data_IF_547152383630
#
_entry.id   IF_547152383630
#
_cell.length_a   1.000
_cell.length_b   1.000
_cell.length_c   1.000
_cell.angle_alpha   90.00
_cell.angle_beta   90.00
_cell.angle_gamma   90.00
#
_symmetry.space_group_name_H-M   'P 1'
#
loop_
_entity.id
_entity.type
_entity.pdbx_description
1 polymer ?
#
# COMPACT_ATOMS: atom_id res chain seq x y z
N UNK A 1 6.90 -14.99 -6.24
CA UNK A 1 7.44 -13.47 -6.59
C UNK A 1 6.90 -12.31 -5.88
N UNK A 2 8.18 -12.09 -4.74
CA UNK A 2 8.43 -10.68 -3.66
C UNK A 2 7.07 -9.64 -3.89
N UNK A 3 7.03 -8.65 -5.46
CA UNK A 3 6.09 -8.74 -5.49
C UNK A 3 4.81 -8.64 -5.58
N UNK A 4 4.31 -9.96 -6.15
CA UNK A 4 3.02 -9.96 -6.07
C UNK A 4 3.02 -10.06 -4.23
N UNK A 5 3.56 -11.21 -3.68
CA UNK A 5 3.30 -11.00 -2.03
C UNK A 5 2.58 -9.78 -1.58
N UNK A 6 3.90 -8.58 -1.90
CA UNK A 6 3.66 -7.64 -1.38
C UNK A 6 2.17 -6.87 -2.15
N UNK A 7 1.65 -6.81 -2.90
CA UNK A 7 0.66 -6.19 -3.41
C UNK A 7 -0.59 -7.32 -3.02
N UNK A 8 -0.50 -8.21 -2.52
CA UNK A 8 -1.52 -8.51 -2.36
C UNK A 8 -2.04 -8.84 -0.37
N UNK A 9 -0.38 -9.02 -0.21
CA UNK A 9 -0.70 -8.56 1.56
C UNK A 9 -1.13 -7.08 1.85
N UNK A 10 -0.42 -5.74 1.29
CA UNK A 10 -0.77 -4.48 1.12
C UNK A 10 -2.27 -4.39 0.72
N UNK A 11 -2.98 -4.70 -0.09
CA UNK A 11 -4.37 -5.18 -0.63
C UNK A 11 -5.44 -5.82 0.60
N UNK A 12 -4.61 -6.59 1.04
CA UNK A 12 -5.31 -7.19 2.20
C UNK A 12 -5.70 -6.72 4.01
N UNK A 13 -4.29 -6.13 4.18
CA UNK A 13 -4.70 -5.35 5.19
C UNK A 13 -5.28 -3.99 4.79
N UNK A 14 -5.48 -3.57 3.93
CA UNK A 14 -5.63 -2.07 3.37
C UNK A 14 -7.38 -2.27 3.62
N UNK A 15 -7.59 -3.44 3.01
CA UNK A 15 -9.14 -4.20 3.39
C UNK A 15 -9.55 -4.01 4.88
N UNK A 16 -8.76 -4.95 5.50
CA UNK A 16 -9.03 -4.99 6.84
C UNK A 16 -8.94 -3.41 7.68
N UNK A 17 -7.71 -2.86 7.33
CA UNK A 17 -7.63 -1.37 8.31
C UNK A 17 -8.85 -1.06 8.11
N UNK A 18 -9.24 -0.82 6.58
CA UNK A 18 -10.89 0.05 6.43
C UNK A 18 -11.88 -0.49 6.55
N UNK A 19 -12.27 -1.55 6.55
CA UNK A 19 -13.44 -2.63 6.90
C UNK A 19 -14.02 -2.92 8.46
N UNK A 20 -13.01 -3.53 9.27
CA UNK A 20 -12.62 -2.77 10.70
C UNK A 20 -13.33 -2.17 10.96
N UNK A 21 -12.54 -0.99 11.09
CA UNK A 21 -13.00 0.48 11.14
C UNK A 21 -14.09 1.09 11.31
N UNK A 22 -14.13 2.17 12.39
CA UNK A 22 -15.49 2.91 12.00
C UNK A 22 -15.72 3.31 10.96
N UNK A 23 -17.01 3.91 10.49
CA UNK A 23 -17.04 4.52 8.65
C UNK A 23 -16.65 5.99 9.50
N UNK A 24 -16.86 6.75 10.53
CA UNK A 24 -16.07 8.22 10.80
C UNK A 24 -14.82 7.99 10.47
N UNK A 25 -13.92 7.18 10.32
CA UNK A 25 -12.58 7.32 11.09
C UNK A 25 -11.65 6.46 9.80
N UNK A 26 -12.61 6.07 8.55
CA UNK A 26 -12.32 5.36 7.09
C UNK A 26 -11.41 6.25 6.56
N UNK A 27 -11.51 7.56 6.57
CA UNK A 27 -10.68 8.21 5.91
C UNK A 27 -9.04 8.56 6.88
N UNK A 28 -9.26 8.75 8.02
CA UNK A 28 -7.84 8.64 9.11
C UNK A 28 -7.20 8.06 8.95
N UNK A 29 -8.13 5.91 8.85
CA UNK A 29 -7.24 5.08 8.34
C UNK A 29 -6.56 4.75 7.35
N UNK A 30 -7.25 5.59 5.95
CA UNK A 30 -6.67 5.16 4.91
C UNK A 30 -5.42 6.04 4.91
N UNK A 31 -4.94 7.10 4.95
CA UNK A 31 -4.29 8.28 5.51
C UNK A 31 -3.06 7.40 6.32
N UNK A 32 -3.17 7.32 7.76
CA UNK A 32 -2.33 6.46 8.37
C UNK A 32 -1.83 4.91 7.21
N UNK A 33 -2.70 4.13 6.76
CA UNK A 33 -2.55 3.04 6.26
C UNK A 33 -1.12 3.68 4.76
N UNK A 34 -1.59 4.50 3.68
CA UNK A 34 -0.97 5.18 3.25
C UNK A 34 0.80 5.36 3.52
N UNK A 35 0.98 6.20 4.70
CA UNK A 35 2.23 6.61 5.26
C UNK A 35 2.92 5.07 5.72
N UNK A 36 2.40 4.42 6.28
CA UNK A 36 2.81 2.95 7.17
C UNK A 36 3.19 2.15 5.78
N UNK A 37 2.13 2.04 4.92
CA UNK A 37 2.84 1.03 3.51
C UNK A 37 3.91 2.10 2.36
N UNK A 38 3.87 3.15 2.85
CA UNK A 38 5.38 3.68 1.98
C UNK A 38 6.64 3.41 2.76
N UNK A 39 6.38 3.15 3.98
CA UNK A 39 7.69 2.76 4.86
C UNK A 39 7.85 1.45 3.78
N UNK A 40 7.36 0.46 4.33
CA UNK A 40 7.28 -0.87 3.88
C UNK A 40 7.76 -0.96 1.87
N UNK A 41 7.31 -0.05 1.46
CA UNK A 41 7.65 0.13 0.08
C UNK A 41 9.21 1.03 -0.20
N UNK A 42 9.49 1.68 0.58
CA UNK A 42 10.74 2.11 0.88
C UNK A 42 11.64 1.22 0.94
N UNK A 43 11.56 0.47 2.57
CA UNK A 43 12.20 -0.86 2.71
C UNK A 43 12.05 -1.85 1.26
N UNK A 44 11.68 -2.16 0.98
CA UNK A 44 11.19 -2.94 0.00
C UNK A 44 12.41 -2.60 -1.26
N UNK A 45 12.50 -1.09 -2.04
CA UNK A 45 12.94 -0.93 -2.89
C UNK A 45 14.26 -0.87 -2.20
N UNK A 46 14.52 -0.03 -0.99
CA UNK A 46 16.37 -0.31 -0.35
C UNK A 46 16.86 -1.63 -0.65
N UNK A 47 16.35 -2.77 -0.07
CA UNK A 47 16.67 -4.34 -0.63
C UNK A 47 16.85 -4.47 -1.91
N UNK A 48 15.94 -4.13 -3.15
CA UNK A 48 16.34 -4.03 -4.54
C UNK A 48 17.39 -3.42 -5.23
N UNK A 49 17.53 -2.60 -4.47
CA UNK A 49 18.95 -1.50 -5.02
C UNK A 49 20.25 -2.18 -4.29
N UNK A 50 20.35 -3.18 -2.88
CA UNK A 50 20.87 -3.74 -2.66
C UNK A 50 21.43 -5.16 -3.83
N UNK A 51 20.45 -5.79 -4.77
CA UNK A 51 20.76 -6.68 -5.61
C UNK A 51 21.45 -6.32 -6.23
N UNK A 52 21.75 -4.90 -6.85
CA UNK A 52 22.26 -4.43 -8.07
C UNK A 52 21.44 -3.55 -8.73
N UNK A 53 20.47 -3.68 -8.77
CA UNK A 53 19.34 -3.46 -9.34
C UNK A 53 19.28 -1.48 -9.61
N UNK A 54 18.95 -0.52 -10.58
CA UNK A 54 19.10 0.49 -10.72
C UNK A 54 17.59 1.27 -9.94
N UNK A 55 17.70 2.12 -9.64
CA UNK A 55 16.33 3.05 -9.52
C UNK A 55 15.45 3.26 -10.50
N UNK A 56 15.63 3.26 -12.00
CA UNK A 56 14.74 3.58 -12.84
C UNK A 56 14.14 2.01 -13.31
N UNK A 57 14.92 0.74 -12.86
CA UNK A 57 14.07 -0.62 -12.69
C UNK A 57 13.25 -0.48 -11.69
N UNK A 58 13.43 -0.43 -10.25
CA UNK A 58 12.44 -0.53 -9.80
C UNK A 58 11.46 0.09 -9.20
N UNK A 59 12.03 1.16 -9.55
CA UNK A 59 10.48 2.55 -9.04
C UNK A 59 9.20 1.87 -10.06
N UNK A 60 8.90 1.44 -11.15
CA UNK A 60 7.65 1.09 -11.29
C UNK A 60 6.92 -0.29 -10.66
N UNK A 61 7.91 -0.90 -10.47
CA UNK A 61 7.48 -1.92 -9.33
C UNK A 61 7.30 -1.64 -8.37
N UNK A 62 8.04 -0.55 -7.74
CA UNK A 62 7.49 -0.12 -6.26
C UNK A 62 6.27 0.93 -6.43
N UNK A 63 6.31 1.64 -7.24
CA UNK A 63 5.15 2.49 -7.83
C UNK A 63 3.55 1.37 -7.82
N UNK A 64 3.21 0.49 -8.57
CA UNK A 64 2.63 -0.69 -8.42
C UNK A 64 2.61 -1.40 -7.18
N UNK A 65 3.37 -1.22 -6.01
CA UNK A 65 3.05 -2.18 -4.54
C UNK A 65 2.56 -1.13 -3.70
N UNK A 66 2.82 -0.22 -3.91
CA UNK A 66 2.17 1.39 -3.53
C UNK A 66 0.90 1.92 -3.83
N UNK A 67 0.67 2.10 -5.18
CA UNK A 67 -0.52 2.37 -5.76
C UNK A 67 -2.13 1.88 -5.13
N UNK A 68 -1.78 0.14 -5.65
CA UNK A 68 -2.38 -1.07 -5.97
C UNK A 68 -3.32 -0.82 -4.77
N UNK A 69 -2.45 -1.21 -3.35
CA UNK A 69 -3.29 -1.17 -2.01
C UNK A 69 -3.68 0.27 -1.85
N UNK A 70 -3.28 1.30 -1.86
CA UNK A 70 -3.56 2.57 -1.46
C UNK A 70 -4.82 3.03 -2.20
N UNK A 71 -4.97 2.81 -3.32
CA UNK A 71 -6.44 2.99 -4.22
C UNK A 71 -7.18 2.29 -3.55
N UNK A 72 -7.37 0.93 -3.18
CA UNK A 72 -7.93 0.05 -2.47
C UNK A 72 -8.52 0.94 -1.11
N UNK A 73 -7.43 1.53 -0.16
CA UNK A 73 -7.77 2.03 0.55
C UNK A 73 -8.77 3.22 0.65
N UNK A 74 -8.20 4.19 -0.52
CA UNK A 74 -9.05 5.06 -0.77
C UNK A 74 -10.61 5.35 -1.12
N UNK A 75 -10.84 3.63 -1.96
CA UNK A 75 -11.94 3.47 -2.47
C UNK A 75 -12.49 2.87 -1.59
N UNK A 76 -12.52 1.98 0.05
CA UNK A 76 -13.23 1.78 1.07
C UNK A 76 -13.36 2.89 1.38
N UNK A 77 -12.30 3.47 1.86
CA UNK A 77 -12.90 5.03 2.53
C UNK A 77 -13.96 6.19 2.13
N UNK A 78 -14.45 5.82 0.91
CA UNK A 78 -15.31 6.72 0.55
C UNK A 78 -17.04 5.78 0.00
N UNK A 79 -16.97 4.23 0.42
CA UNK A 79 -18.08 3.50 0.67
C UNK A 79 -18.52 3.76 1.76
N UNK A 80 -18.04 4.26 3.05
CA UNK A 80 -19.00 4.48 4.13
C UNK A 80 -19.86 5.74 4.30
N UNK A 81 -19.83 6.75 3.37
CA UNK A 81 -20.74 7.92 3.70
C UNK A 81 -22.25 7.72 3.14
N UNK A 82 -22.22 6.41 2.29
CA UNK A 82 -24.04 6.17 2.26
C UNK A 82 -24.84 5.89 3.03
#
# INVERSE_FOLDING_TARGET
MRTVLLIVAGSALAWLAIWLGAPARRKLAAGLFAAAWLGVVGWNLRTGLSHGYSLGEELPIQALIYLVPVAIAAVLSWRGKR
#
